data_IF_039829186149
#
_entry.id   IF_039829186149
#
_cell.length_a   1.000
_cell.length_b   1.000
_cell.length_c   1.000
_cell.angle_alpha   90.00
_cell.angle_beta   90.00
_cell.angle_gamma   90.00
#
_symmetry.space_group_name_H-M   'P 1'
#
loop_
_entity.id
_entity.type
_entity.pdbx_description
1 polymer ?
#
# COMPACT_ATOMS: atom_id res chain seq x y z
N UNK A 1 -0.22 39.56 14.37
CA UNK A 1 1.15 39.77 14.39
C UNK A 1 0.72 39.56 12.94
N UNK A 2 1.21 40.58 12.03
CA UNK A 2 1.61 40.51 10.87
C UNK A 2 2.56 39.23 10.59
N UNK A 3 2.46 38.46 9.58
CA UNK A 3 3.35 37.22 8.91
C UNK A 3 4.54 37.61 8.27
N UNK A 4 5.61 37.77 8.98
CA UNK A 4 7.10 38.35 8.11
C UNK A 4 6.85 37.65 6.04
N UNK A 5 6.58 38.26 5.31
CA UNK A 5 7.05 38.39 4.00
C UNK A 5 8.60 37.42 3.77
N UNK A 6 8.16 36.68 2.97
CA UNK A 6 9.76 36.27 2.62
C UNK A 6 10.00 36.90 1.10
N UNK A 7 11.33 37.62 1.30
CA UNK A 7 11.92 38.49 0.13
C UNK A 7 13.01 37.41 -0.16
N UNK A 8 13.15 37.63 -1.34
CA UNK A 8 14.68 37.28 -2.31
C UNK A 8 15.21 38.17 -3.37
N UNK A 9 16.10 38.23 -3.75
CA UNK A 9 16.75 38.59 -4.73
C UNK A 9 18.10 37.93 -5.45
N UNK A 10 18.78 38.64 -6.74
CA UNK A 10 19.76 38.19 -7.04
C UNK A 10 21.07 38.19 -6.39
N UNK A 11 21.85 37.74 -6.38
CA UNK A 11 23.16 38.81 -6.08
C UNK A 11 24.02 37.84 -6.80
N UNK A 12 25.33 38.60 -6.79
CA UNK A 12 26.90 38.16 -7.67
C UNK A 12 27.67 38.24 -6.89
N UNK A 13 28.17 36.93 -6.57
CA UNK A 13 29.62 36.52 -5.55
C UNK A 13 30.72 36.52 -6.07
N UNK A 14 31.80 37.86 -6.24
CA UNK A 14 32.55 37.61 -6.39
C UNK A 14 33.67 36.54 -5.92
N UNK A 15 33.26 35.87 -4.92
CA UNK A 15 34.23 35.24 -4.18
C UNK A 15 34.80 33.77 -4.71
N UNK A 16 36.03 33.37 -5.23
CA UNK A 16 36.76 32.30 -5.33
C UNK A 16 35.98 31.97 -7.02
N UNK A 17 36.06 32.87 -7.57
CA UNK A 17 35.95 33.03 -9.07
C UNK A 17 36.90 34.24 -9.67
N UNK A 18 37.06 33.97 -10.89
CA UNK A 18 38.11 34.55 -11.12
C UNK A 18 37.42 35.52 -12.08
N UNK A 19 38.22 36.88 -11.86
CA UNK A 19 37.19 37.76 -12.50
C UNK A 19 37.32 37.99 -14.17
N UNK A 20 36.55 38.45 -14.66
CA UNK A 20 35.84 38.97 -14.14
C UNK A 20 34.22 38.60 -13.89
N UNK A 21 34.15 37.07 -14.18
CA UNK A 21 32.88 36.56 -14.02
C UNK A 21 33.09 36.58 -12.18
N UNK A 22 31.28 35.93 -12.12
CA UNK A 22 30.76 36.12 -10.46
C UNK A 22 29.98 35.22 -10.34
N UNK A 23 29.83 34.91 -9.19
CA UNK A 23 28.84 33.16 -9.44
C UNK A 23 27.51 33.76 -8.90
N UNK A 24 26.52 33.26 -9.26
CA UNK A 24 25.02 33.63 -9.52
C UNK A 24 24.59 32.84 -7.79
N UNK A 25 24.31 33.61 -7.44
CA UNK A 25 23.38 33.20 -5.67
C UNK A 25 22.07 33.50 -5.70
N UNK A 26 20.86 33.11 -5.06
CA UNK A 26 19.63 33.38 -4.28
C UNK A 26 19.81 33.81 -3.10
N UNK A 27 19.83 35.11 -2.24
CA UNK A 27 19.75 35.53 -1.24
C UNK A 27 18.25 35.49 -1.13
N UNK A 28 17.83 34.92 0.05
CA UNK A 28 16.32 34.62 0.50
C UNK A 28 16.52 35.21 1.83
N UNK A 29 15.65 36.33 2.50
CA UNK A 29 14.99 36.89 3.70
C UNK A 29 14.13 36.37 4.50
N UNK A 30 14.17 36.60 5.48
CA UNK A 30 12.78 36.26 6.16
C UNK A 30 13.29 36.66 7.78
N UNK A 31 12.08 36.87 8.36
CA UNK A 31 12.05 37.21 9.78
C UNK A 31 13.52 38.03 10.30
N UNK A 32 14.17 38.64 9.50
CA UNK A 32 15.37 39.35 10.21
C UNK A 32 17.17 38.51 9.70
N UNK A 33 16.53 37.19 9.08
CA UNK A 33 17.48 36.55 8.95
C UNK A 33 17.95 36.12 7.54
N UNK A 34 19.27 35.62 7.18
CA UNK A 34 19.48 35.81 5.63
C UNK A 34 19.66 33.95 5.36
N UNK A 35 19.58 33.86 4.20
CA UNK A 35 20.25 32.64 3.65
C UNK A 35 20.96 32.83 1.91
N UNK A 36 21.79 31.87 1.92
CA UNK A 36 22.91 32.60 0.18
C UNK A 36 22.62 31.19 -0.19
N UNK A 37 21.61 30.87 -1.26
CA UNK A 37 21.54 29.76 -1.91
C UNK A 37 22.57 29.86 -3.12
N UNK A 38 23.97 29.03 -3.10
CA UNK A 38 24.54 29.04 -4.23
C UNK A 38 24.04 28.03 -4.98
N UNK A 39 25.02 28.41 -6.41
CA UNK A 39 24.33 27.38 -7.12
C UNK A 39 25.84 26.74 -7.86
N UNK A 40 25.71 25.84 -8.97
CA UNK A 40 27.06 25.16 -9.44
C UNK A 40 27.73 26.50 -10.04
N UNK A 41 29.29 26.36 -9.64
CA UNK A 41 30.70 27.31 -10.22
C UNK A 41 30.86 27.58 -11.52
N UNK A 42 29.69 26.40 -12.32
CA UNK A 42 29.65 26.19 -13.74
C UNK A 42 28.64 27.90 -14.11
N UNK A 43 27.80 27.88 -13.84
CA UNK A 43 26.92 28.85 -13.72
C UNK A 43 27.50 30.37 -13.58
N UNK A 44 28.93 30.90 -13.80
CA UNK A 44 29.15 32.51 -13.96
C UNK A 44 28.80 33.08 -14.77
N UNK A 45 28.44 34.99 -14.79
CA UNK A 45 28.18 35.42 -15.10
C UNK A 45 28.88 37.04 -15.17
N UNK A 46 29.68 37.97 -16.13
CA UNK A 46 29.65 38.97 -16.02
C UNK A 46 28.48 39.42 -15.08
N UNK A 47 28.93 41.12 -15.22
CA UNK A 47 28.46 42.03 -14.49
C UNK A 47 27.79 42.93 -15.67
N UNK A 48 27.93 42.28 -16.59
CA UNK A 48 27.19 43.13 -18.23
C UNK A 48 26.34 41.97 -18.72
N UNK A 49 26.98 40.68 -18.72
CA UNK A 49 25.90 39.36 -18.74
C UNK A 49 24.63 39.34 -17.83
N UNK A 50 25.37 39.69 -16.61
CA UNK A 50 23.77 40.14 -16.07
C UNK A 50 22.68 41.11 -16.05
N UNK A 51 23.53 42.11 -16.69
CA UNK A 51 22.57 43.17 -17.15
C UNK A 51 21.33 43.03 -18.19
N UNK A 52 22.30 42.36 -19.11
CA UNK A 52 21.47 42.08 -20.45
C UNK A 52 20.31 40.89 -19.75
N UNK A 53 20.53 40.24 -19.12
CA UNK A 53 19.40 39.34 -18.50
C UNK A 53 17.89 40.19 -17.84
N UNK A 54 18.92 41.16 -17.12
CA UNK A 54 17.74 42.15 -16.51
C UNK A 54 17.03 42.94 -17.26
N UNK A 55 17.76 43.50 -18.46
CA UNK A 55 16.62 44.19 -19.29
C UNK A 55 15.89 43.22 -20.69
N UNK A 56 16.25 42.12 -21.08
CA UNK A 56 15.10 41.06 -21.49
C UNK A 56 14.20 40.65 -20.41
N UNK A 57 14.25 40.19 -19.30
CA UNK A 57 13.23 40.11 -18.41
C UNK A 57 12.26 41.10 -17.88
N UNK A 58 12.93 42.50 -18.04
CA UNK A 58 11.99 43.54 -17.73
C UNK A 58 11.06 43.81 -19.48
N UNK A 59 11.63 43.27 -20.58
CA UNK A 59 10.99 43.19 -21.69
C UNK A 59 11.95 44.28 -22.78
N UNK A 60 12.90 44.81 -22.08
CA UNK A 60 13.49 45.73 -23.16
C UNK A 60 14.23 44.73 -24.10
N UNK A 61 14.14 45.52 -25.26
CA UNK A 61 15.11 45.06 -26.47
C UNK A 61 16.59 45.18 -26.24
N UNK A 62 17.12 43.99 -26.26
CA UNK A 62 18.10 43.32 -26.45
C UNK A 62 18.86 43.31 -27.79
N UNK A 63 19.37 44.65 -28.11
CA UNK A 63 20.14 44.29 -29.74
C UNK A 63 21.31 43.22 -29.79
N UNK A 64 21.76 43.42 -30.99
CA UNK A 64 23.00 42.21 -31.67
C UNK A 64 23.83 42.79 -31.14
N UNK A 65 23.88 44.13 -31.00
CA UNK A 65 25.50 45.23 -30.25
C UNK A 65 25.60 45.09 -28.81
N UNK A 66 24.73 45.48 -28.26
CA UNK A 66 25.04 44.78 -26.73
C UNK A 66 25.19 43.11 -26.17
N UNK A 67 24.69 42.44 -27.30
CA UNK A 67 25.27 40.77 -27.14
C UNK A 67 26.62 40.95 -27.85
N UNK A 68 27.27 41.60 -28.47
CA UNK A 68 28.60 41.48 -28.64
C UNK A 68 29.00 42.26 -28.08
N UNK A 69 28.87 43.18 -27.55
CA UNK A 69 29.75 44.41 -26.26
C UNK A 69 30.17 43.22 -25.30
N UNK A 70 28.91 42.48 -24.85
CA UNK A 70 29.12 41.55 -23.64
C UNK A 70 29.68 40.13 -23.76
N UNK A 71 30.16 39.87 -25.04
CA UNK A 71 30.90 38.74 -25.37
C UNK A 71 29.82 37.67 -25.13
N UNK A 72 28.34 37.73 -25.32
CA UNK A 72 27.57 36.92 -25.43
C UNK A 72 26.40 36.77 -26.72
N UNK A 73 26.06 35.32 -26.72
CA UNK A 73 24.72 35.30 -27.92
C UNK A 73 23.69 35.14 -27.15
N UNK A 74 22.56 35.21 -27.88
CA UNK A 74 21.17 35.12 -27.78
C UNK A 74 20.40 33.58 -27.22
N UNK A 75 21.48 32.66 -27.41
CA UNK A 75 21.25 31.83 -26.89
C UNK A 75 21.67 31.34 -25.72
N UNK A 76 23.26 32.07 -25.36
CA UNK A 76 23.41 31.32 -24.13
C UNK A 76 22.16 32.59 -23.09
N UNK A 77 21.90 33.74 -23.76
CA UNK A 77 20.65 34.55 -22.94
C UNK A 77 19.80 33.54 -22.23
N UNK A 78 19.17 33.01 -23.21
CA UNK A 78 18.05 32.24 -22.92
C UNK A 78 18.20 31.25 -22.18
N UNK A 79 19.09 30.72 -22.29
CA UNK A 79 19.85 29.38 -21.33
C UNK A 79 20.41 29.79 -19.91
N UNK A 80 20.99 31.29 -19.53
CA UNK A 80 20.79 31.84 -18.67
C UNK A 80 19.41 31.95 -17.77
N UNK A 81 18.07 32.80 -18.70
CA UNK A 81 17.02 32.75 -18.24
C UNK A 81 16.17 31.59 -17.95
N UNK A 82 16.75 30.81 -18.64
CA UNK A 82 15.90 29.44 -18.03
C UNK A 82 16.67 28.79 -16.69
N UNK A 83 17.73 29.19 -16.84
CA UNK A 83 18.08 28.54 -15.45
C UNK A 83 17.60 29.83 -14.15
N UNK A 84 17.58 30.76 -13.55
CA UNK A 84 17.21 32.06 -13.35
C UNK A 84 15.70 31.74 -12.83
N UNK A 85 14.90 31.60 -14.20
CA UNK A 85 13.40 31.15 -14.18
C UNK A 85 13.32 29.83 -13.26
N UNK A 86 14.01 29.02 -13.67
CA UNK A 86 13.72 27.60 -12.87
C UNK A 86 13.95 27.35 -11.23
N UNK A 87 15.45 28.35 -10.61
CA UNK A 87 15.50 28.32 -9.46
C UNK A 87 14.15 28.95 -9.07
N UNK A 88 13.82 30.38 -9.41
CA UNK A 88 12.78 30.99 -8.79
C UNK A 88 11.14 30.29 -8.48
N UNK A 89 11.20 29.56 -9.74
CA UNK A 89 9.86 28.45 -9.58
C UNK A 89 10.37 27.23 -8.41
N UNK A 90 11.20 26.92 -8.33
CA UNK A 90 11.39 26.01 -7.21
C UNK A 90 11.47 26.81 -6.15
N UNK A 91 11.46 27.78 -5.63
CA UNK A 91 11.49 29.06 -4.12
C UNK A 91 10.25 28.76 -4.57
N UNK A 92 9.27 29.24 -5.34
CA UNK A 92 8.11 29.48 -4.97
C UNK A 92 7.22 28.21 -4.50
N UNK A 93 7.86 27.51 -5.41
CA UNK A 93 7.11 25.52 -4.74
C UNK A 93 7.55 25.34 -3.46
N UNK A 94 8.65 25.52 -3.12
CA UNK A 94 9.21 25.42 -1.43
C UNK A 94 8.28 26.52 -0.68
N UNK A 95 8.31 27.97 -1.06
CA UNK A 95 7.14 28.37 -0.11
C UNK A 95 6.12 28.66 0.10
N UNK A 96 5.02 27.65 -1.02
CA UNK A 96 3.57 27.24 -0.74
C UNK A 96 3.64 25.78 -0.15
N UNK A 97 5.12 25.27 -0.24
CA UNK A 97 5.09 23.77 0.53
C UNK A 97 4.96 24.44 2.08
N UNK A 98 5.77 25.59 2.91
CA UNK A 98 6.40 25.86 3.93
C UNK A 98 5.17 26.42 4.65
N UNK A 99 3.89 26.93 3.71
CA UNK A 99 2.67 28.36 3.94
C UNK A 99 1.98 27.24 4.93
N UNK A 100 1.66 25.92 4.65
CA UNK A 100 1.08 25.27 5.54
C UNK A 100 2.14 25.18 7.22
N UNK A 101 3.26 25.43 7.31
CA UNK A 101 3.32 24.88 8.74
C UNK A 101 2.79 25.97 9.58
N UNK A 102 2.23 26.23 10.54
CA UNK A 102 1.99 26.90 11.51
C UNK A 102 2.81 27.84 12.29
N UNK A 103 4.53 27.39 12.19
CA UNK A 103 5.15 28.60 11.85
C UNK A 103 6.42 27.94 11.25
N UNK A 104 7.26 28.75 10.57
CA UNK A 104 8.19 28.23 10.08
C UNK A 104 9.84 29.29 10.14
N UNK A 105 11.15 28.88 9.86
CA UNK A 105 12.31 29.54 9.87
C UNK A 105 12.90 29.85 8.66
N UNK A 106 14.11 30.23 8.84
CA UNK A 106 15.37 30.98 7.09
C UNK A 106 15.78 29.45 7.42
N UNK A 107 15.99 28.40 8.51
CA UNK A 107 16.38 27.05 8.07
C UNK A 107 15.50 25.81 7.78
N UNK A 108 13.95 26.06 7.92
CA UNK A 108 13.08 24.93 7.33
C UNK A 108 13.25 25.65 5.67
N UNK A 109 13.36 26.77 5.32
CA UNK A 109 13.28 27.29 3.86
C UNK A 109 14.68 26.32 3.49
N UNK A 110 15.44 26.75 3.59
CA UNK A 110 17.16 25.97 3.40
C UNK A 110 16.71 24.44 3.23
N UNK A 111 15.69 24.03 4.54
CA UNK A 111 16.08 22.48 4.41
C UNK A 111 14.99 21.42 2.89
N UNK A 112 13.70 22.37 2.66
CA UNK A 112 12.97 22.12 1.98
C UNK A 112 13.67 22.84 0.48
N UNK A 113 14.42 23.75 0.48
CA UNK A 113 15.26 24.21 -0.91
C UNK A 113 15.97 23.29 -1.35
N UNK A 114 16.72 22.43 0.00
CA UNK A 114 17.71 21.43 -0.45
C UNK A 114 17.34 20.56 -1.38
N UNK A 115 15.99 19.82 -0.54
CA UNK A 115 15.48 18.15 -0.57
C UNK A 115 14.29 18.15 -1.52
N UNK A 116 14.37 19.80 -2.31
CA UNK A 116 13.08 20.19 -3.65
C UNK A 116 14.14 18.99 -4.64
N UNK A 117 13.28 18.28 -4.98
CA UNK A 117 13.42 17.91 -6.81
C UNK A 117 12.69 18.16 -7.90
N UNK A 118 13.46 19.13 -8.83
CA UNK A 118 13.19 19.72 -9.76
C UNK A 118 11.50 18.70 -10.23
N UNK A 119 11.02 19.56 -11.03
CA UNK A 119 9.74 18.83 -11.71
C UNK A 119 10.07 18.07 -13.25
N UNK A 120 10.76 17.02 -13.31
CA UNK A 120 11.36 16.89 -14.48
C UNK A 120 10.00 16.46 -14.80
N UNK A 121 10.37 15.56 -16.79
CA UNK A 121 9.66 14.77 -17.16
C UNK A 121 9.94 13.15 -16.51
N UNK A 122 10.74 12.79 -15.96
CA UNK A 122 10.82 11.78 -15.72
C UNK A 122 10.53 11.26 -14.32
N UNK A 123 9.84 12.73 -13.36
CA UNK A 123 9.41 12.52 -12.00
C UNK A 123 8.29 12.58 -11.79
N UNK A 124 7.79 13.18 -13.32
CA UNK A 124 5.77 12.94 -13.49
C UNK A 124 5.92 11.30 -14.00
N UNK A 125 6.59 10.44 -14.48
CA UNK A 125 6.41 9.23 -14.47
C UNK A 125 6.10 8.44 -13.69
N UNK A 126 4.84 7.78 -13.81
CA UNK A 126 4.53 6.51 -13.19
C UNK A 126 4.85 5.66 -12.44
N UNK A 127 5.46 4.92 -13.66
CA UNK A 127 6.68 4.19 -12.93
C UNK A 127 7.71 4.42 -11.96
N UNK A 128 7.93 5.54 -12.17
CA UNK A 128 9.30 6.03 -11.56
C UNK A 128 8.85 6.39 -10.11
N UNK A 129 7.12 7.38 -10.07
CA UNK A 129 6.63 7.16 -8.83
C UNK A 129 6.36 6.20 -8.00
N UNK A 130 5.73 5.10 -8.65
CA UNK A 130 5.86 4.20 -7.97
C UNK A 130 6.70 3.37 -7.46
N UNK A 131 8.26 3.12 -7.80
CA UNK A 131 9.63 3.30 -7.79
C UNK A 131 9.72 3.90 -6.51
N UNK A 132 9.35 5.30 -6.20
CA UNK A 132 10.53 6.43 -5.36
C UNK A 132 9.35 6.17 -4.23
N UNK A 133 7.84 6.04 -4.30
CA UNK A 133 7.24 5.65 -3.31
C UNK A 133 7.65 4.49 -2.57
N UNK A 134 7.88 3.31 -3.28
CA UNK A 134 7.90 1.82 -2.15
C UNK A 134 9.36 2.12 -1.83
N UNK A 135 10.40 2.96 -2.59
CA UNK A 135 11.76 3.22 -1.41
C UNK A 135 11.52 3.89 -0.60
N UNK A 136 10.85 5.24 -0.68
CA UNK A 136 10.73 5.93 0.70
C UNK A 136 9.84 5.56 1.64
N UNK A 137 8.95 4.67 1.21
CA UNK A 137 7.35 4.26 2.68
C UNK A 137 7.46 2.98 2.49
N UNK A 138 7.90 1.69 1.79
CA UNK A 138 7.18 0.66 1.89
C UNK A 138 8.85 -0.34 1.96
N UNK A 139 8.88 -1.15 3.12
CA UNK A 139 9.95 -2.07 3.67
C UNK A 139 9.52 -3.61 2.96
N UNK A 140 8.51 -4.00 3.43
CA UNK A 140 7.30 -5.34 3.47
C UNK A 140 7.43 -5.57 1.99
N UNK A 141 8.40 -6.72 1.48
CA UNK A 141 8.47 -7.04 0.15
C UNK A 141 7.42 -7.38 -0.38
N UNK A 142 6.59 -8.14 0.25
CA UNK A 142 4.84 -8.67 -0.01
C UNK A 142 3.94 -7.24 -0.78
N UNK A 143 4.59 -6.39 0.16
CA UNK A 143 3.26 -4.69 -0.54
C UNK A 143 4.07 -4.39 -1.20
N UNK A 144 5.39 -4.46 -1.72
CA UNK A 144 6.17 -3.98 -2.82
C UNK A 144 6.00 -4.38 -4.13
N UNK A 145 5.32 -6.41 -3.59
CA UNK A 145 5.43 -6.77 -5.15
C UNK A 145 3.48 -6.46 -5.39
N UNK A 146 2.65 -6.15 -4.42
CA UNK A 146 1.43 -6.36 -4.96
C UNK A 146 1.00 -4.86 -5.65
N UNK A 147 2.80 -3.33 -5.20
CA UNK A 147 2.34 -2.01 -5.97
C UNK A 147 3.06 -2.24 -7.16
N UNK A 148 3.76 -2.98 -7.11
CA UNK A 148 4.63 -3.20 -8.48
C UNK A 148 3.72 -4.20 -9.61
N UNK A 149 2.58 -5.05 -9.38
CA UNK A 149 2.04 -5.76 -9.77
C UNK A 149 1.16 -4.79 -10.41
N UNK A 150 0.60 -3.97 -9.72
CA UNK A 150 -0.48 -2.60 -10.12
C UNK A 150 0.00 -1.91 -10.88
N UNK A 151 1.32 -0.91 -10.60
CA UNK A 151 2.19 -0.33 -11.69
C UNK A 151 2.20 -1.35 -13.20
N UNK A 152 2.36 -2.36 -13.06
CA UNK A 152 2.94 -3.22 -14.55
C UNK A 152 1.68 -3.31 -15.12
N UNK A 153 0.83 -3.29 -14.66
CA UNK A 153 -1.06 -3.85 -15.09
C UNK A 153 -1.07 -2.15 -15.66
N UNK A 154 -0.98 -0.95 -14.85
CA UNK A 154 -1.36 0.31 -15.35
C UNK A 154 -0.69 0.29 -16.33
N UNK A 155 0.62 0.14 -15.94
CA UNK A 155 1.35 0.90 -17.61
C UNK A 155 1.17 0.10 -18.76
N UNK A 156 0.95 -1.05 -18.55
CA UNK A 156 0.68 -2.01 -19.85
C UNK A 156 -0.92 -1.45 -20.12
N UNK A 157 -1.81 -1.24 -19.52
CA UNK A 157 -3.14 -0.53 -19.86
C UNK A 157 -2.84 0.52 -21.04
N UNK A 158 -2.22 1.83 -19.98
CA UNK A 158 -1.85 2.67 -20.77
C UNK A 158 -1.26 2.57 -22.19
N UNK A 159 -0.09 1.68 -22.15
CA UNK A 159 0.47 1.37 -23.75
C UNK A 159 -0.62 0.59 -24.88
N UNK A 160 -1.31 -0.37 -24.06
CA UNK A 160 -2.35 -0.66 -24.90
C UNK A 160 -3.37 -0.11 -25.37
N UNK A 161 -3.82 0.79 -25.20
CA UNK A 161 -5.08 2.23 -25.17
C UNK A 161 -4.55 3.24 -25.98
N UNK A 162 -3.65 3.64 -25.41
CA UNK A 162 -2.35 5.15 -26.18
C UNK A 162 -1.92 4.70 -27.09
N UNK A 163 -1.47 3.49 -27.60
CA UNK A 163 -0.21 3.07 -28.67
C UNK A 163 1.08 4.26 -28.45
N UNK A 164 1.22 4.77 -26.75
CA UNK A 164 2.63 5.30 -26.75
C UNK A 164 3.49 4.46 -25.61
N UNK A 165 4.78 4.59 -25.71
CA UNK A 165 5.85 3.93 -24.66
C UNK A 165 5.06 4.52 -23.27
N UNK A 166 5.47 2.90 -22.92
CA UNK A 166 5.32 3.29 -21.07
C UNK A 166 6.03 4.47 -20.22
N UNK A 167 7.44 5.07 -21.08
CA UNK A 167 8.05 5.84 -20.60
C UNK A 167 7.56 7.25 -20.72
N UNK A 168 6.31 7.54 -21.44
CA UNK A 168 5.86 8.71 -21.51
C UNK A 168 4.50 8.85 -20.95
N UNK A 169 3.99 7.54 -20.21
CA UNK A 169 2.97 7.92 -19.04
C UNK A 169 3.06 8.53 -17.67
N UNK A 170 2.68 9.80 -17.69
CA UNK A 170 2.69 10.49 -17.17
C UNK A 170 1.85 10.58 -16.11
N UNK A 171 1.79 11.05 -14.38
CA UNK A 171 0.72 10.91 -13.31
C UNK A 171 -0.35 11.74 -13.81
N UNK A 172 0.19 13.01 -14.53
CA UNK A 172 -1.17 13.72 -14.80
C UNK A 172 -2.09 13.80 -16.32
N UNK A 173 -2.02 12.17 -16.91
CA UNK A 173 -2.21 11.47 -17.47
C UNK A 173 -3.57 10.40 -16.90
N UNK A 174 -3.28 10.65 -15.98
CA UNK A 174 -4.59 9.86 -14.95
C UNK A 174 -5.89 10.51 -14.82
N UNK A 175 -6.45 10.62 -15.67
CA UNK A 175 -7.59 11.77 -15.65
C UNK A 175 -9.04 10.62 -15.21
N UNK A 176 -10.11 11.39 -15.01
CA UNK A 176 -11.23 10.17 -14.94
C UNK A 176 -11.57 9.56 -16.10
N UNK A 177 -11.19 9.88 -17.34
CA UNK A 177 -11.59 9.55 -18.56
C UNK A 177 -10.67 8.37 -18.79
N UNK A 178 -9.58 8.09 -18.05
CA UNK A 178 -8.33 7.07 -18.15
C UNK A 178 -9.18 6.26 -17.27
N UNK A 179 -9.18 6.69 -15.96
CA UNK A 179 -10.17 5.73 -14.93
C UNK A 179 -11.61 4.75 -15.14
N UNK A 180 -12.10 5.54 -16.15
CA UNK A 180 -13.06 4.94 -16.89
C UNK A 180 -13.03 3.98 -17.44
N UNK A 181 -12.24 4.36 -18.42
CA UNK A 181 -11.19 3.05 -19.03
C UNK A 181 -10.96 1.83 -18.80
N UNK A 182 -9.80 2.15 -17.60
CA UNK A 182 -9.28 0.95 -17.07
C UNK A 182 -10.62 0.30 -16.57
N UNK A 183 -11.39 0.55 -15.73
CA UNK A 183 -12.92 0.18 -15.14
C UNK A 183 -13.16 -0.71 -16.25
N UNK A 184 -13.29 -0.65 -17.08
CA UNK A 184 -14.33 -1.31 -18.40
C UNK A 184 -13.67 -2.45 -18.40
N UNK A 185 -12.49 -3.02 -17.95
CA UNK A 185 -11.35 -4.34 -17.94
C UNK A 185 -12.40 -5.07 -17.46
N UNK A 186 -13.11 -5.07 -16.69
CA UNK A 186 -14.10 -6.08 -15.53
C UNK A 186 -13.61 -6.85 -14.64
N UNK A 187 -11.75 -6.83 -14.55
CA UNK A 187 -10.97 -7.66 -13.86
C UNK A 187 -11.12 -7.17 -12.39
N UNK A 188 -11.74 -8.37 -11.53
CA UNK A 188 -11.76 -8.58 -9.94
C UNK A 188 -10.24 -8.14 -8.85
N UNK A 189 -9.39 -7.37 -10.22
CA UNK A 189 -7.97 -6.83 -9.37
C UNK A 189 -7.51 -5.34 -9.56
N UNK A 190 -8.62 -4.48 -10.85
CA UNK A 190 -8.91 -3.25 -10.66
C UNK A 190 -9.12 -2.44 -9.75
N UNK A 191 -10.06 -2.59 -9.13
CA UNK A 191 -10.01 -2.20 -7.87
C UNK A 191 -9.28 -2.22 -6.82
N UNK A 192 -8.41 -3.12 -6.98
CA UNK A 192 -7.55 -2.61 -6.15
C UNK A 192 -6.38 -2.41 -6.51
N UNK A 193 -6.21 -1.58 -8.06
CA UNK A 193 -5.01 -1.60 -8.53
C UNK A 193 -5.15 0.49 -8.61
N UNK A 194 -6.45 0.49 -9.16
CA UNK A 194 -6.95 2.11 -8.64
C UNK A 194 -6.51 2.75 -7.32
N UNK A 195 -6.66 1.82 -6.28
CA UNK A 195 -6.55 2.07 -4.78
C UNK A 195 -5.08 2.37 -4.69
N UNK A 196 -4.14 1.79 -5.38
CA UNK A 196 -2.43 1.56 -5.57
C UNK A 196 -2.08 2.88 -5.94
N UNK A 197 -2.71 2.92 -7.61
CA UNK A 197 -2.76 3.93 -8.25
C UNK A 197 -3.48 5.25 -7.44
N UNK A 198 -3.70 5.66 -6.71
CA UNK A 198 -4.52 6.45 -6.02
C UNK A 198 -3.44 7.30 -5.24
N UNK A 199 -3.02 5.92 -4.34
CA UNK A 199 -1.76 6.15 -3.41
C UNK A 199 -0.98 7.10 -4.29
N UNK A 200 0.18 6.60 -5.41
CA UNK A 200 1.16 7.55 -6.06
C UNK A 200 0.27 8.45 -6.62
N UNK A 201 -0.62 8.86 -7.04
CA UNK A 201 -1.31 10.11 -7.10
C UNK A 201 -1.19 10.97 -6.00
N UNK A 202 -1.62 10.23 -4.94
CA UNK A 202 -1.64 10.99 -3.59
C UNK A 202 0.10 11.57 -3.23
N UNK A 203 0.71 10.41 -3.47
CA UNK A 203 1.66 10.88 -2.84
C UNK A 203 2.90 11.95 -3.76
N UNK A 204 2.34 11.72 -5.52
CA UNK A 204 2.96 12.92 -6.04
C UNK A 204 2.40 14.54 -5.79
N UNK A 205 1.13 14.39 -5.39
CA UNK A 205 0.53 16.15 -4.63
C UNK A 205 1.40 16.08 -3.30
N UNK A 206 1.80 15.13 -2.58
CA UNK A 206 2.65 15.61 -1.14
C UNK A 206 4.01 16.04 -2.13
N UNK A 207 4.55 15.68 -2.89
CA UNK A 207 5.57 16.50 -3.72
C UNK A 207 5.86 17.17 -4.39
N UNK A 208 4.18 18.20 -4.32
CA UNK A 208 4.21 18.96 -4.95
C UNK A 208 4.28 18.98 -6.56
N UNK A 209 4.47 17.52 -6.91
CA UNK A 209 4.44 17.53 -8.83
C UNK A 209 3.18 17.70 -9.22
N UNK A 210 2.23 17.47 -8.74
CA UNK A 210 0.57 17.91 -8.92
C UNK A 210 -0.03 19.12 -8.32
N UNK A 211 -0.56 20.07 -8.43
CA UNK A 211 -1.09 21.20 -7.78
C UNK A 211 -1.92 20.55 -6.92
N UNK A 212 -2.10 21.30 -5.84
CA UNK A 212 -3.27 20.46 -4.37
C UNK A 212 -5.24 21.45 -5.49
N UNK A 213 -4.71 22.41 -5.80
CA UNK A 213 -6.63 22.72 -6.64
C UNK A 213 -6.95 21.96 -7.32
N UNK A 214 -6.28 20.92 -8.34
CA UNK A 214 -7.15 20.01 -9.12
C UNK A 214 -7.67 18.80 -8.17
N UNK A 215 -8.83 18.82 -8.72
CA UNK A 215 -9.51 17.89 -8.25
C UNK A 215 -9.55 16.36 -8.56
N UNK A 216 -9.17 15.50 -7.61
CA UNK A 216 -8.82 14.17 -7.39
C UNK A 216 -9.48 13.43 -8.54
N UNK A 217 -9.11 12.99 -9.74
CA UNK A 217 -9.68 12.75 -10.57
C UNK A 217 -10.12 10.78 -10.20
N UNK A 218 -9.67 10.35 -9.04
CA UNK A 218 -10.45 9.17 -8.28
C UNK A 218 -11.66 9.35 -7.42
N UNK A 219 -12.11 10.55 -7.39
CA UNK A 219 -13.29 10.58 -6.64
C UNK A 219 -14.43 10.40 -7.56
N UNK A 220 -14.86 9.34 -7.13
CA UNK A 220 -16.05 8.36 -7.20
C UNK A 220 -15.50 7.22 -8.53
N UNK A 221 -14.38 7.60 -8.37
CA UNK A 221 -13.84 6.32 -9.73
C UNK A 221 -13.51 5.04 -9.26
N UNK A 222 -13.39 4.98 -8.27
CA UNK A 222 -12.27 3.49 -7.50
C UNK A 222 -13.21 2.09 -7.82
N UNK A 223 -14.31 2.56 -7.04
CA UNK A 223 -15.51 1.50 -7.35
C UNK A 223 -15.40 0.38 -5.98
N UNK A 224 -16.33 -0.27 -5.88
CA UNK A 224 -16.33 -0.95 -4.90
C UNK A 224 -15.56 -2.29 -4.85
N UNK A 225 -14.94 -3.09 -3.98
CA UNK A 225 -14.55 -4.74 -4.33
C UNK A 225 -15.56 -5.19 -3.50
N UNK A 226 -16.64 -6.07 -4.56
CA UNK A 226 -17.29 -7.12 -4.04
C UNK A 226 -16.33 -8.24 -3.56
N UNK A 227 -16.88 -8.63 -2.35
CA UNK A 227 -15.76 -10.13 -1.94
C UNK A 227 -17.39 -11.24 -1.58
N UNK A 228 -17.31 -11.86 -2.52
CA UNK A 228 -18.33 -13.11 -2.01
C UNK A 228 -17.07 -13.76 -1.12
N UNK A 229 -17.74 -13.39 0.47
CA UNK A 229 -17.38 -14.34 1.34
C UNK A 229 -18.04 -15.75 1.42
N UNK A 230 -17.24 -16.57 0.81
CA UNK A 230 -18.02 -18.13 1.00
C UNK A 230 -17.41 -18.79 2.10
N UNK A 231 -18.98 -19.24 2.82
CA UNK A 231 -18.95 -20.14 4.00
C UNK A 231 -19.26 -21.64 3.35
N UNK A 232 -18.36 -22.69 4.11
CA UNK A 232 -19.08 -23.88 3.73
C UNK A 232 -20.47 -24.72 4.47
N UNK A 233 -21.10 -25.15 4.28
CA UNK A 233 -22.36 -25.49 5.02
C UNK A 233 -22.02 -26.92 5.87
N UNK A 234 -22.84 -27.23 6.60
CA UNK A 234 -22.41 -28.37 8.18
C UNK A 234 -21.87 -29.27 7.35
N UNK A 235 -22.85 -29.54 6.19
CA UNK A 235 -22.88 -30.93 5.21
C UNK A 235 -21.63 -30.85 4.43
N UNK A 236 -21.03 -29.78 3.89
CA UNK A 236 -19.89 -29.69 2.95
C UNK A 236 -18.41 -30.13 3.88
N UNK A 237 -18.72 -29.56 5.42
CA UNK A 237 -17.90 -29.83 6.22
C UNK A 237 -16.95 -30.96 6.18
N UNK A 238 -18.67 -31.78 6.98
CA UNK A 238 -18.74 -33.41 7.38
C UNK A 238 -18.61 -34.15 6.15
N UNK A 239 -18.59 -33.66 4.92
CA UNK A 239 -17.55 -34.19 3.36
C UNK A 239 -16.29 -34.27 3.39
N UNK A 240 -16.20 -32.53 3.46
CA UNK A 240 -14.62 -32.22 3.46
C UNK A 240 -13.23 -33.46 4.31
N UNK A 241 -14.05 -32.84 6.31
CA UNK A 241 -13.12 -33.30 6.95
C UNK A 241 -13.25 -35.19 7.62
N UNK A 242 -14.67 -35.74 6.95
CA UNK A 242 -14.93 -37.14 7.05
C UNK A 242 -14.48 -37.79 6.13
N UNK A 243 -14.39 -37.56 4.43
CA UNK A 243 -14.07 -37.66 3.59
C UNK A 243 -13.11 -38.72 3.43
N UNK A 244 -12.86 -39.72 2.55
CA UNK A 244 -11.85 -41.02 2.56
C UNK A 244 -11.61 -40.89 1.07
N UNK A 245 -10.33 -41.78 0.92
CA UNK A 245 -9.72 -41.53 -0.56
C UNK A 245 -9.12 -40.59 -0.79
N UNK A 246 -8.65 -39.68 -0.03
CA UNK A 246 -7.47 -38.47 -0.87
C UNK A 246 -6.21 -39.38 -0.71
N UNK A 247 -5.45 -38.56 -1.60
CA UNK A 247 -4.15 -38.64 -1.72
C UNK A 247 -3.60 -38.60 -0.19
N UNK A 248 -2.37 -38.89 -0.05
CA UNK A 248 -0.93 -38.31 1.23
C UNK A 248 -1.14 -36.96 1.09
N UNK A 249 -0.95 -36.06 -0.20
CA UNK A 249 -0.71 -35.05 -0.36
C UNK A 249 -2.33 -34.20 0.32
N UNK A 250 -2.93 -34.55 -0.58
CA UNK A 250 -4.69 -34.19 -0.10
C UNK A 250 -4.89 -34.25 1.29
N UNK A 251 -4.67 -35.39 1.78
CA UNK A 251 -5.09 -35.38 3.03
C UNK A 251 -4.29 -34.85 3.91
N UNK A 252 -2.74 -34.59 3.56
CA UNK A 252 -2.39 -33.06 4.72
C UNK A 252 -3.15 -31.75 4.63
N UNK A 253 -3.10 -31.65 2.87
CA UNK A 253 -4.05 -30.44 2.98
C UNK A 253 -4.99 -29.90 3.52
N UNK A 254 -5.93 -31.38 3.54
CA UNK A 254 -7.13 -31.34 4.55
C UNK A 254 -7.71 -31.19 5.74
N UNK A 255 -6.32 -32.54 6.39
CA UNK A 255 -5.98 -31.85 7.98
C UNK A 255 -5.41 -30.23 8.24
N UNK A 256 -4.89 -29.79 7.54
CA UNK A 256 -4.37 -28.28 7.64
C UNK A 256 -5.32 -27.57 7.22
N UNK A 257 -6.72 -27.72 6.02
CA UNK A 257 -7.79 -27.06 7.00
C UNK A 257 -8.56 -27.45 8.38
N UNK A 258 -8.62 -28.17 8.77
CA UNK A 258 -9.38 -28.69 9.87
C UNK A 258 -8.84 -28.02 10.91
N UNK A 259 -7.16 -28.10 10.71
CA UNK A 259 -6.41 -27.30 11.82
C UNK A 259 -6.59 -26.08 12.21
N UNK A 260 -7.12 -25.08 10.82
CA UNK A 260 -6.74 -23.83 10.43
C UNK A 260 -8.68 -23.51 11.21
N UNK A 261 -9.38 -24.27 11.08
CA UNK A 261 -10.62 -24.44 11.30
C UNK A 261 -10.60 -24.54 13.49
N UNK A 262 -10.05 -25.07 13.56
CA UNK A 262 -9.93 -25.19 15.26
C UNK A 262 -9.32 -24.60 15.97
N UNK A 263 -8.10 -23.66 15.23
CA UNK A 263 -6.98 -22.70 15.33
C UNK A 263 -8.18 -21.15 15.33
N UNK A 264 -9.36 -21.50 15.24
CA UNK A 264 -10.44 -19.93 15.10
C UNK A 264 -10.03 -19.02 13.32
N UNK A 265 -10.29 -20.17 12.38
CA UNK A 265 -10.14 -19.84 11.45
C UNK A 265 -8.21 -19.01 11.24
N UNK A 266 -7.65 -19.44 11.69
CA UNK A 266 -5.88 -19.91 11.48
C UNK A 266 -5.50 -19.54 9.78
N UNK A 267 -5.04 -18.45 9.82
CA UNK A 267 -4.40 -18.60 8.37
C UNK A 267 -3.17 -19.17 8.30
N UNK A 268 -2.69 -20.19 6.80
CA UNK A 268 -1.94 -20.47 6.82
C UNK A 268 -0.17 -20.01 7.65
N UNK A 269 0.44 -19.19 7.29
CA UNK A 269 1.21 -18.48 8.04
C UNK A 269 1.56 -18.31 9.45
N UNK A 270 -0.08 -18.41 9.99
CA UNK A 270 -0.03 -18.23 11.03
C UNK A 270 0.34 -20.10 11.97
N UNK A 271 0.20 -20.82 11.11
CA UNK A 271 -0.15 -22.09 11.69
C UNK A 271 1.47 -22.68 11.15
N UNK A 272 2.09 -22.46 9.91
CA UNK A 272 3.42 -21.93 9.95
C UNK A 272 4.55 -21.83 11.12
N UNK A 273 3.85 -20.59 11.82
CA UNK A 273 4.81 -19.85 12.59
C UNK A 273 4.60 -20.26 13.98
N UNK A 274 3.80 -20.94 14.28
CA UNK A 274 3.32 -21.55 15.21
C UNK A 274 4.80 -22.51 16.08
N UNK A 275 5.04 -22.22 17.60
CA UNK A 275 6.19 -22.64 18.30
C UNK A 275 5.51 -23.37 19.11
N UNK A 276 6.41 -24.15 19.60
CA UNK A 276 6.11 -25.13 21.12
C UNK A 276 6.09 -24.72 22.14
N UNK A 277 6.11 -23.49 22.43
CA UNK A 277 6.33 -22.57 23.67
C UNK A 277 4.85 -21.59 23.39
N UNK A 278 4.02 -21.87 22.17
CA UNK A 278 2.88 -21.05 21.92
C UNK A 278 1.56 -22.24 22.74
N UNK A 279 1.99 -23.63 23.09
CA UNK A 279 0.86 -24.44 24.11
C UNK A 279 1.43 -23.91 25.44
N UNK A 280 0.54 -23.28 26.41
CA UNK A 280 0.47 -23.12 27.31
C UNK A 280 -0.17 -23.83 28.14
N UNK A 281 0.10 -24.88 28.84
CA UNK A 281 -0.73 -25.81 29.39
C UNK A 281 -2.37 -26.76 28.61
N UNK A 282 -3.17 -26.35 28.64
CA UNK A 282 -4.23 -26.54 27.98
C UNK A 282 -4.62 -26.14 26.49
N UNK A 283 -4.24 -25.01 26.38
CA UNK A 283 -4.21 -23.96 25.18
C UNK A 283 -3.15 -23.67 24.26
N UNK A 284 -3.41 -23.59 23.01
CA UNK A 284 -2.51 -22.60 22.28
C UNK A 284 -2.61 -21.18 21.88
N UNK A 285 -1.87 -20.54 22.21
CA UNK A 285 -1.82 -19.29 23.00
C UNK A 285 -1.38 -18.26 21.23
N UNK A 286 -1.25 -17.43 20.68
CA UNK A 286 -0.59 -16.94 19.56
C UNK A 286 -1.21 -15.40 19.04
N UNK A 287 -0.38 -14.64 18.28
CA UNK A 287 -0.79 -13.75 17.89
C UNK A 287 -1.08 -13.63 16.51
N UNK A 288 -1.92 -12.82 15.60
CA UNK A 288 -2.21 -12.99 14.23
C UNK A 288 -0.66 -12.48 13.67
N UNK A 289 0.56 -13.04 12.82
CA UNK A 289 1.36 -12.11 11.93
C UNK A 289 1.22 -10.87 11.32
N UNK A 290 -0.23 -10.67 10.78
CA UNK A 290 -0.63 -9.36 10.06
C UNK A 290 -1.27 -8.41 10.55
N UNK A 291 -1.57 -8.86 11.66
CA UNK A 291 -1.65 -7.16 12.93
C UNK A 291 -0.05 -7.31 13.83
N UNK A 292 0.32 -8.30 13.55
CA UNK A 292 1.81 -8.09 14.64
C UNK A 292 2.64 -6.41 14.26
N UNK A 293 2.21 -5.69 15.46
CA UNK A 293 2.98 -4.35 15.22
C UNK A 293 1.86 -3.31 15.25
N UNK A 294 0.68 -3.32 14.87
CA UNK A 294 -0.36 -2.97 15.40
C UNK A 294 -1.25 -2.86 16.80
N UNK A 295 -1.19 -3.94 17.29
CA UNK A 295 -1.94 -4.35 18.20
C UNK A 295 -1.66 -6.15 18.44
N UNK A 296 -1.42 -6.09 19.57
CA UNK A 296 -1.03 -7.54 19.86
C UNK A 296 -2.48 -7.81 21.00
N UNK A 297 -3.72 -8.62 19.71
CA UNK A 297 -5.03 -9.57 20.28
C UNK A 297 -4.22 -10.78 20.31
N UNK A 298 -3.68 -11.29 21.68
CA UNK A 298 -3.62 -12.72 21.21
C UNK A 298 -5.24 -13.70 21.19
N UNK A 299 -4.99 -14.72 20.62
CA UNK A 299 -6.06 -15.72 19.94
C UNK A 299 -5.57 -17.02 21.28
N UNK A 300 -6.76 -16.96 21.70
CA UNK A 300 -6.45 -18.19 22.88
C UNK A 300 -7.35 -19.49 22.40
N UNK A 301 -7.04 -20.84 22.32
CA UNK A 301 -7.51 -22.25 21.63
C UNK A 301 -7.64 -23.00 22.80
N UNK A 302 -8.48 -23.50 22.76
CA UNK A 302 -8.52 -24.29 23.98
C UNK A 302 -8.02 -25.79 23.06
N UNK A 303 -7.08 -26.45 23.43
CA UNK A 303 -6.65 -28.07 22.87
C UNK A 303 -7.79 -29.10 23.40
N UNK A 304 -8.66 -29.12 21.98
CA UNK A 304 -9.52 -30.26 22.42
C UNK A 304 -8.66 -31.85 22.34
N UNK A 305 -9.19 -32.49 22.19
CA UNK A 305 -8.83 -34.03 21.93
C UNK A 305 -8.78 -33.81 20.28
N UNK A 306 -9.40 -33.67 19.33
CA UNK A 306 -9.23 -33.68 18.09
C UNK A 306 -8.48 -33.18 17.53
N UNK A 307 -7.68 -31.65 18.38
CA UNK A 307 -6.95 -30.71 17.59
C UNK A 307 -5.66 -31.41 18.07
N UNK A 308 -5.56 -31.92 19.40
CA UNK A 308 -4.82 -33.03 20.19
C UNK A 308 -3.30 -34.34 19.12
N UNK A 309 -4.82 -34.68 18.33
CA UNK A 309 -4.77 -35.82 17.77
C UNK A 309 -3.88 -35.33 16.02
N UNK A 310 -4.89 -34.37 15.67
CA UNK A 310 -4.47 -33.49 14.33
C UNK A 310 -2.39 -33.19 14.56
N UNK A 311 -2.30 -32.04 15.76
CA UNK A 311 -1.15 -31.85 16.26
C UNK A 311 -0.08 -32.58 16.03
N UNK A 312 -0.48 -34.07 16.69
CA UNK A 312 0.22 -35.39 16.92
C UNK A 312 1.04 -36.14 15.58
N UNK A 313 -0.25 -35.98 14.66
CA UNK A 313 0.02 -36.46 13.59
C UNK A 313 1.08 -35.70 12.28
N UNK A 314 1.02 -34.57 12.76
CA UNK A 314 1.84 -33.36 11.66
C UNK A 314 3.00 -32.48 12.72
N UNK A 315 2.82 -32.70 13.96
CA UNK A 315 4.64 -32.26 14.57
C UNK A 315 5.55 -32.70 14.21
N UNK A 316 6.64 -30.94 14.65
CA UNK A 316 8.01 -31.68 14.32
C UNK A 316 8.55 -32.74 15.22
N UNK A 317 9.40 -33.28 14.66
CA UNK A 317 10.36 -34.20 15.35
C UNK A 317 11.29 -33.39 16.43
N UNK A 318 11.85 -32.53 16.64
CA UNK A 318 12.12 -31.50 17.41
C UNK A 318 11.02 -31.23 18.58
N UNK A 319 11.52 -31.32 19.62
CA UNK A 319 10.77 -31.17 20.74
C UNK A 319 11.27 -30.17 21.70
N UNK A 320 11.88 -29.47 21.51
CA UNK A 320 12.62 -28.40 22.24
C UNK A 320 11.48 -27.26 22.16
N UNK A 321 11.85 -26.42 23.28
CA UNK A 321 10.69 -25.63 23.63
C UNK A 321 10.35 -24.45 22.64
N UNK A 322 11.47 -24.23 21.63
CA UNK A 322 11.66 -22.96 20.75
C UNK A 322 11.51 -23.62 19.14
N UNK A 323 11.55 -24.83 19.04
CA UNK A 323 11.11 -25.92 17.94
C UNK A 323 9.93 -24.72 17.07
N UNK A 324 9.87 -25.17 15.92
CA UNK A 324 8.63 -24.71 15.31
C UNK A 324 8.00 -26.11 15.43
N UNK A 325 6.24 -25.73 15.83
CA UNK A 325 5.28 -27.06 16.17
C UNK A 325 5.06 -27.79 14.66
N UNK A 326 5.34 -27.32 13.46
CA UNK A 326 5.03 -28.09 12.51
C UNK A 326 6.26 -28.18 11.77
N UNK A 327 6.82 -28.75 10.60
CA UNK A 327 7.95 -28.82 9.85
C UNK A 327 8.06 -28.09 8.51
N UNK A 328 7.28 -26.99 8.63
CA UNK A 328 7.11 -26.23 7.70
C UNK A 328 8.15 -25.19 7.76
N UNK A 329 8.77 -24.76 8.90
CA UNK A 329 10.06 -23.73 8.85
C UNK A 329 10.99 -24.77 9.66
N UNK A 330 12.78 -24.49 9.91
CA UNK A 330 13.22 -25.20 9.83
C UNK A 330 14.15 -23.86 10.84
N UNK A 331 15.20 -23.80 12.10
CA UNK A 331 16.23 -23.04 12.05
C UNK A 331 16.53 -22.21 11.16
N UNK A 332 17.42 -22.76 9.83
CA UNK A 332 17.98 -22.07 8.77
C UNK A 332 17.00 -21.09 8.51
N UNK A 333 15.87 -20.68 8.64
CA UNK A 333 15.11 -19.83 8.42
C UNK A 333 15.05 -18.29 9.27
N UNK A 334 15.72 -17.94 9.74
CA UNK A 334 15.93 -16.76 10.71
C UNK A 334 15.70 -14.98 10.07
N UNK A 335 15.91 -15.20 8.95
CA UNK A 335 15.10 -13.87 8.41
C UNK A 335 14.17 -13.96 7.86
N UNK A 336 13.07 -12.31 8.14
CA UNK A 336 11.72 -12.54 7.63
C UNK A 336 11.42 -12.68 5.99
N UNK A 337 12.19 -12.51 5.19
CA UNK A 337 12.16 -12.88 3.86
C UNK A 337 12.59 -14.09 3.97
N UNK A 338 13.30 -15.11 4.03
CA UNK A 338 13.51 -16.56 4.04
C UNK A 338 12.37 -17.52 4.67
N UNK A 339 11.78 -16.53 5.66
CA UNK A 339 10.31 -17.01 6.31
C UNK A 339 9.30 -17.24 5.66
N UNK A 340 8.83 -15.78 4.96
CA UNK A 340 7.97 -15.47 4.13
C UNK A 340 8.09 -16.37 2.52
N UNK A 341 9.46 -16.82 2.10
CA UNK A 341 9.32 -17.17 0.56
C UNK A 341 9.18 -19.06 1.15
N UNK A 342 9.86 -19.60 1.96
CA UNK A 342 9.03 -20.65 2.77
C UNK A 342 7.74 -20.65 2.72
N UNK A 343 6.94 -20.03 3.77
CA UNK A 343 5.81 -19.87 3.77
C UNK A 343 5.06 -20.09 2.61
N UNK A 344 5.21 -19.11 1.42
CA UNK A 344 4.50 -19.35 0.45
C UNK A 344 4.89 -20.51 -0.23
N UNK A 345 5.78 -21.57 -0.30
CA UNK A 345 6.31 -22.35 -1.27
C UNK A 345 5.46 -23.58 -0.49
N UNK A 346 5.10 -23.46 0.30
CA UNK A 346 4.63 -24.76 1.52
C UNK A 346 3.27 -24.47 1.17
N UNK A 347 2.53 -22.94 1.29
CA UNK A 347 1.35 -22.79 0.81
C UNK A 347 0.52 -23.12 -0.13
N UNK A 348 1.48 -22.79 -1.78
CA UNK A 348 1.16 -23.32 -2.58
C UNK A 348 1.50 -24.44 -3.32
N UNK A 349 2.13 -25.87 -2.31
CA UNK A 349 2.16 -27.14 -2.47
C UNK A 349 0.68 -27.54 -1.81
N UNK A 350 0.14 -26.49 -0.55
CA UNK A 350 -1.17 -27.01 -0.24
C UNK A 350 -2.47 -26.88 -0.98
N UNK A 351 -2.63 -25.44 -1.47
CA UNK A 351 -3.27 -24.98 -2.45
C UNK A 351 -3.56 -25.68 -3.59
N UNK A 352 -2.17 -26.37 -4.01
CA UNK A 352 -2.56 -27.21 -5.15
C UNK A 352 -3.12 -28.51 -5.21
N UNK A 353 -2.90 -29.18 -3.99
CA UNK A 353 -3.55 -30.27 -3.18
C UNK A 353 -5.02 -29.86 -3.24
N UNK A 354 -5.21 -29.24 -2.11
CA UNK A 354 -7.00 -28.56 -2.26
C UNK A 354 -7.59 -28.28 -3.51
N UNK A 355 -6.98 -27.63 -4.60
CA UNK A 355 -7.70 -27.76 -5.91
C UNK A 355 -8.37 -28.48 -6.48
N UNK A 356 -7.63 -29.88 -5.95
CA UNK A 356 -8.18 -31.16 -6.49
C UNK A 356 -9.00 -31.72 -5.66
N UNK A 357 -8.64 -31.17 -4.05
CA UNK A 357 -10.32 -31.58 -3.20
C UNK A 357 -11.50 -30.49 -3.70
N UNK A 358 -11.02 -29.49 -4.29
CA UNK A 358 -12.22 -28.80 -4.43
C UNK A 358 -13.22 -29.35 -5.26
N UNK A 359 -12.55 -29.49 -6.91
CA UNK A 359 -13.36 -30.29 -8.07
C UNK A 359 -13.69 -31.47 -7.06
N UNK A 360 -13.00 -32.12 -6.40
CA UNK A 360 -13.74 -33.60 -6.42
C UNK A 360 -15.36 -33.62 -5.35
N UNK A 361 -15.09 -32.30 -4.16
CA UNK A 361 -16.21 -32.35 -3.72
C UNK A 361 -17.41 -31.00 -4.34
N UNK A 362 -17.20 -30.70 -5.66
CA UNK A 362 -18.28 -29.67 -6.40
C UNK A 362 -17.75 -28.33 -5.40
N UNK A 363 -17.25 -27.94 -4.34
CA UNK A 363 -17.15 -26.84 -3.80
C UNK A 363 -16.90 -25.80 -5.11
N UNK A 364 -17.21 -24.62 -4.65
CA UNK A 364 -17.23 -23.49 -6.26
C UNK A 364 -15.46 -23.02 -5.28
N UNK A 365 -15.33 -23.17 -3.96
CA UNK A 365 -13.87 -22.26 -3.60
C UNK A 365 -13.57 -23.24 -1.81
N UNK A 366 -12.27 -23.64 -2.22
CA UNK A 366 -11.30 -24.34 -1.17
C UNK A 366 -10.19 -23.49 -0.63
N UNK A 367 -10.14 -22.94 0.43
CA UNK A 367 -8.78 -22.08 0.84
C UNK A 367 -8.84 -21.73 2.04
N UNK A 368 -7.69 -21.44 3.23
CA UNK A 368 -7.90 -20.74 4.19
C UNK A 368 -8.85 -20.12 4.82
N UNK A 369 -8.94 -19.17 3.76
CA UNK A 369 -9.94 -17.73 3.94
C UNK A 369 -11.58 -18.32 4.05
N UNK A 370 -11.67 -19.04 3.66
CA UNK A 370 -12.90 -19.88 3.26
C UNK A 370 -13.07 -20.80 4.62
N UNK A 371 -12.42 -21.65 5.28
CA UNK A 371 -12.29 -22.04 6.43
C UNK A 371 -12.71 -21.01 7.54
N UNK A 372 -12.09 -20.08 7.51
CA UNK A 372 -12.13 -18.79 8.29
C UNK A 372 -13.54 -18.10 8.42
N UNK A 373 -13.77 -17.92 7.11
CA UNK A 373 -15.72 -17.36 6.75
C UNK A 373 -16.36 -18.21 7.43
N UNK A 374 -16.21 -20.06 7.15
CA UNK A 374 -17.44 -20.79 7.74
C UNK A 374 -17.13 -20.62 9.18
N UNK A 375 -15.84 -20.77 9.56
CA UNK A 375 -15.29 -20.69 11.54
C UNK A 375 -16.26 -19.36 12.10
N UNK A 376 -16.26 -18.27 11.43
CA UNK A 376 -16.80 -17.11 11.64
C UNK A 376 -18.11 -16.93 11.95
N UNK A 377 -19.25 -17.50 10.57
CA UNK A 377 -20.27 -17.96 10.27
C UNK A 377 -21.07 -18.88 11.48
N UNK A 378 -20.04 -19.85 11.47
CA UNK A 378 -20.52 -21.31 12.29
C UNK A 378 -20.55 -20.84 13.89
N UNK A 379 -19.59 -19.90 14.50
CA UNK A 379 -19.46 -19.41 15.66
C UNK A 379 -20.22 -18.80 15.85
N UNK A 380 -20.42 -17.57 14.84
CA UNK A 380 -21.64 -16.56 15.34
C UNK A 380 -23.20 -16.80 15.54
N UNK A 381 -23.49 -18.05 14.78
CA UNK A 381 -24.80 -18.53 14.78
C UNK A 381 -24.88 -19.31 15.87
N UNK A 382 -23.92 -20.20 16.43
CA UNK A 382 -23.91 -21.16 17.27
C UNK A 382 -23.97 -20.15 18.88
N UNK A 383 -23.40 -19.43 19.11
CA UNK A 383 -23.26 -18.23 20.14
C UNK A 383 -24.48 -17.21 19.92
N UNK A 384 -25.52 -17.55 19.82
CA UNK A 384 -26.67 -16.54 19.59
C UNK A 384 -26.33 -15.18 19.24
N UNK A 385 -25.47 -15.26 17.94
CA UNK A 385 -25.10 -13.64 17.33
C UNK A 385 -24.25 -13.33 18.03
N UNK A 386 -23.44 -13.89 18.48
CA UNK A 386 -22.45 -13.04 19.53
C UNK A 386 -21.06 -12.46 18.84
N UNK A 387 -21.39 -11.58 18.28
CA UNK A 387 -20.19 -10.64 17.22
C UNK A 387 -18.97 -10.20 18.00
N UNK A 388 -19.08 -10.21 19.09
CA UNK A 388 -17.75 -9.64 19.73
C UNK A 388 -17.42 -10.73 20.17
N UNK A 389 -17.89 -11.68 20.97
CA UNK A 389 -16.63 -13.25 20.92
C UNK A 389 -16.17 -13.74 19.45
N UNK A 390 -17.03 -13.43 18.47
CA UNK A 390 -16.35 -13.31 17.09
C UNK A 390 -15.18 -12.74 17.20
N UNK A 391 -15.55 -11.80 17.13
CA UNK A 391 -14.21 -10.99 16.98
C UNK A 391 -13.07 -11.10 17.48
N UNK A 392 -12.98 -11.74 18.87
CA UNK A 392 -12.37 -11.94 20.10
C UNK A 392 -11.44 -12.79 18.81
N UNK A 393 -12.59 -14.17 19.21
CA UNK A 393 -12.34 -15.41 18.52
C UNK A 393 -11.13 -15.61 17.09
N UNK A 394 -11.28 -14.74 16.35
CA UNK A 394 -10.92 -14.04 15.04
C UNK A 394 -9.41 -13.53 15.37
N UNK A 395 -9.92 -12.53 16.38
CA UNK A 395 -8.51 -11.33 16.80
C UNK A 395 -8.57 -10.85 16.01
N UNK A 396 -9.50 -10.06 15.39
CA UNK A 396 -9.69 -8.43 14.99
C UNK A 396 -9.73 -7.35 16.15
N UNK A 397 -9.42 -6.42 15.70
CA UNK A 397 -9.34 -5.02 16.40
C UNK A 397 -10.36 -4.36 16.92
N UNK A 398 -11.10 -4.19 15.52
CA UNK A 398 -12.25 -3.83 15.21
C UNK A 398 -13.56 -4.65 15.25
N UNK A 399 -14.75 -4.27 15.70
CA UNK A 399 -15.43 -5.11 15.78
C UNK A 399 -16.15 -5.13 14.58
N UNK A 400 -16.25 -3.68 13.87
CA UNK A 400 -16.70 -3.44 12.50
C UNK A 400 -16.32 -3.78 11.17
N UNK A 401 -14.90 -4.84 11.46
CA UNK A 401 -14.12 -5.83 10.50
C UNK A 401 -15.26 -6.69 10.82
N UNK A 402 -15.36 -7.52 11.87
CA UNK A 402 -16.11 -8.62 11.84
C UNK A 402 -17.47 -8.48 11.87
N UNK A 403 -18.49 -7.22 11.46
CA UNK A 403 -19.31 -6.94 11.00
C UNK A 403 -19.59 -6.68 9.25
N UNK A 404 -18.55 -6.21 8.92
CA UNK A 404 -18.28 -5.95 7.47
C UNK A 404 -18.20 -7.49 7.05
N UNK A 405 -17.48 -8.32 7.73
CA UNK A 405 -16.84 -9.75 7.07
C UNK A 405 -18.26 -10.73 7.52
N UNK A 406 -19.28 -10.34 8.47
CA UNK A 406 -20.10 -11.37 8.28
C UNK A 406 -21.65 -10.63 7.44
N UNK A 407 -21.96 -9.28 6.98
CA UNK A 407 -22.45 -9.03 6.20
C UNK A 407 -22.28 -9.36 4.55
N UNK A 408 -21.43 -9.56 4.50
CA UNK A 408 -20.56 -9.91 3.26
C UNK A 408 -20.52 -11.54 3.00
N UNK A 409 -20.75 -12.09 3.78
CA UNK A 409 -20.89 -14.02 3.93
C UNK A 409 -22.36 -13.79 3.15
N UNK A 410 -22.52 -14.88 2.13
CA UNK A 410 -23.11 -15.06 1.16
C UNK A 410 -23.56 -16.55 1.87
N UNK A 411 -24.68 -17.14 2.89
CA UNK A 411 -25.13 -18.23 3.21
C UNK A 411 -26.08 -18.55 2.33
N UNK A 412 -25.89 -19.91 1.22
CA UNK A 412 -27.33 -20.34 0.75
C UNK A 412 -28.33 -20.45 2.04
N UNK A 413 -29.40 -19.81 1.89
CA UNK A 413 -30.54 -20.72 2.51
C UNK A 413 -30.87 -19.89 4.02
N UNK A 414 -30.29 -18.66 4.28
CA UNK A 414 -30.91 -17.95 5.58
C UNK A 414 -32.26 -17.84 5.41
N UNK A 415 -32.68 -17.72 4.60
CA UNK A 415 -34.18 -17.19 4.49
C UNK A 415 -35.16 -18.25 5.46
N UNK A 416 -34.93 -19.41 5.30
CA UNK A 416 -35.23 -20.34 5.99
C UNK A 416 -35.56 -20.72 7.60
N UNK A 417 -34.23 -20.36 8.08
CA UNK A 417 -33.80 -19.82 9.47
C UNK A 417 -34.53 -18.92 10.20
N UNK A 418 -35.03 -17.70 9.45
CA UNK A 418 -35.47 -16.75 10.19
C UNK A 418 -36.68 -17.43 9.92
N UNK A 419 -37.49 -17.88 8.79
CA UNK A 419 -38.95 -17.94 8.56
C UNK A 419 -39.38 -19.08 9.69
N UNK A 420 -38.75 -19.92 9.62
CA UNK A 420 -38.91 -21.60 10.71
C UNK A 420 -38.81 -20.78 12.38
N UNK A 421 -37.80 -19.98 12.69
CA UNK A 421 -37.62 -19.08 13.90
C UNK A 421 -39.51 -18.58 14.24
N UNK A 422 -39.77 -17.47 13.09
CA UNK A 422 -40.90 -17.18 13.05
C UNK A 422 -41.84 -17.45 13.00
N UNK A 423 -41.88 -18.96 12.62
CA UNK A 423 -43.06 -19.90 12.57
C UNK A 423 -43.12 -20.56 13.96
N UNK A 424 -41.85 -20.83 14.78
CA UNK A 424 -41.90 -21.66 16.15
C UNK A 424 -41.83 -20.30 16.79
N UNK A 425 -42.32 -19.11 16.56
CA UNK A 425 -42.41 -17.77 17.92
C UNK A 425 -43.98 -18.13 17.38
N UNK A 426 -44.61 -18.10 16.16
CA UNK A 426 -46.04 -17.70 15.97
C UNK A 426 -46.54 -19.05 16.53
N UNK A 427 -46.30 -20.50 16.42
CA UNK A 427 -46.92 -21.15 16.86
C UNK A 427 -46.66 -21.21 18.62
N UNK A 428 -46.01 -20.90 19.61
CA UNK A 428 -45.61 -20.74 20.57
C UNK A 428 -46.83 -19.66 21.14
N UNK A 429 -47.23 -18.22 20.60
CA UNK A 429 -48.31 -17.42 20.77
C UNK A 429 -49.30 -18.18 20.62
N UNK A 430 -49.32 -18.91 19.19
CA UNK A 430 -50.65 -19.74 19.64
C UNK A 430 -51.25 -20.64 20.51
N UNK A 431 -50.26 -21.36 21.24
CA UNK A 431 -50.44 -21.93 22.23
C UNK A 431 -50.79 -21.68 23.75
N UNK A 432 -50.16 -20.34 23.97
CA UNK A 432 -50.09 -19.88 25.14
C UNK A 432 -52.00 -18.78 25.23
N UNK A 433 -52.87 -18.83 24.03
CA UNK A 433 -54.29 -18.44 24.02
C UNK A 433 -54.94 -19.71 23.88
#
# INVERSE_FOLDING_TARGET
>A
MKIPIVKWAWYLDPRNIDPPYKRLCLRISYAGSRYFQRFDPTVKVTDEQWDLLSKQRQGQNVTKKLLQDAEYTQEQLNELQGIVSAVERRLENVLRRIEDYKSFTIEDIKHEFAIYVPVTEQTLNVRSLFESYLDERITKRKTKEFYMSACNHVCKFYTESSGRNESTFRITDVTESFLKQYSALELSSVVAYKRHLRTIYNYARTKGLISEDKPSPFKGNIGKMESKNIALSTTQMAELFGGSGYTPKQQLAVDFLHIAYWLNGANFADIANLKRNNIDNNHIVFSRLKTKGRSRIEVRVKLTKALRELIKKYENKDKSKDAYLFPFLADCHTDEESISKKIDAEKHLIMHALAKVKVRLGLTELNFNVIRHTFATQTYHLTNHDIYGVCKALGHNDIRTTQNYLDSIVIDGTEEPITKAKEELLNQFLKEQ
#
